data_IF_694615790301
#
_entry.id   IF_694615790301
#
_cell.length_a   1.000
_cell.length_b   1.000
_cell.length_c   1.000
_cell.angle_alpha   90.00
_cell.angle_beta   90.00
_cell.angle_gamma   90.00
#
_symmetry.space_group_name_H-M   'P 1'
#
loop_
_entity.id
_entity.type
_entity.pdbx_description
1 polymer ?
#
# COMPACT_ATOMS: atom_id res chain seq x y z
N UNK A 1 22.07 4.41 9.21
CA UNK A 1 21.35 3.26 8.38
C UNK A 1 21.57 1.91 9.18
N UNK A 2 20.74 1.57 10.26
CA UNK A 2 21.00 0.29 11.10
C UNK A 2 19.97 -0.77 9.70
N UNK A 3 20.53 -1.80 9.79
CA UNK A 3 19.91 -3.35 9.49
C UNK A 3 19.63 -3.70 10.56
N UNK A 4 17.86 -2.94 10.89
CA UNK A 4 17.15 -3.25 11.37
C UNK A 4 16.11 -4.53 11.06
N UNK A 5 16.28 -5.65 11.16
CA UNK A 5 15.78 -6.70 10.79
C UNK A 5 14.27 -7.03 10.53
N UNK A 6 13.98 -6.15 12.06
CA UNK A 6 12.22 -6.16 11.93
C UNK A 6 11.99 -5.26 11.76
N UNK A 7 12.50 -4.13 11.06
CA UNK A 7 11.46 -3.67 10.02
C UNK A 7 11.46 -4.12 8.76
N UNK A 8 12.65 -4.48 8.61
CA UNK A 8 12.84 -5.12 7.42
C UNK A 8 11.43 -6.07 6.81
N UNK A 9 11.30 -7.10 7.44
CA UNK A 9 10.51 -8.10 8.09
C UNK A 9 9.05 -7.75 8.20
N UNK A 10 9.15 -6.20 8.69
CA UNK A 10 7.55 -5.48 9.09
C UNK A 10 7.44 -5.36 7.60
N UNK A 11 8.40 -4.94 6.50
CA UNK A 11 7.94 -4.56 5.29
C UNK A 11 7.88 -5.60 4.46
N UNK A 12 8.60 -6.55 4.76
CA UNK A 12 8.46 -7.59 3.74
C UNK A 12 6.66 -8.11 3.88
N UNK A 13 6.56 -8.51 5.21
CA UNK A 13 5.22 -8.83 5.53
C UNK A 13 3.73 -8.12 5.32
N UNK A 14 4.25 -7.00 4.97
CA UNK A 14 2.93 -5.93 4.96
C UNK A 14 2.96 -6.08 3.36
N UNK A 15 4.08 -6.20 2.59
CA UNK A 15 3.90 -6.18 1.17
C UNK A 15 3.32 -7.99 0.58
N UNK A 16 3.56 -8.67 0.83
CA UNK A 16 3.43 -10.29 1.28
C UNK A 16 1.54 -10.20 1.52
N UNK A 17 1.03 -9.54 2.68
CA UNK A 17 -0.26 -9.74 3.01
C UNK A 17 -1.02 -8.11 1.77
N UNK A 18 -0.22 -7.46 1.17
CA UNK A 18 -1.04 -6.36 0.14
C UNK A 18 -1.32 -7.14 -1.01
N UNK A 19 -0.01 -8.46 -1.21
CA UNK A 19 -0.24 -9.14 -2.56
C UNK A 19 -1.19 -10.70 -2.38
N UNK A 20 -1.37 -10.83 -1.40
CA UNK A 20 -2.39 -11.99 -1.06
C UNK A 20 -3.89 -11.35 -0.68
N UNK A 21 -3.86 -10.34 -0.39
CA UNK A 21 -5.32 -9.76 -0.59
C UNK A 21 -5.76 -8.73 -1.64
N UNK A 22 -4.68 -8.69 -2.15
CA UNK A 22 -5.13 -8.23 -3.97
C UNK A 22 -5.64 -9.48 -4.87
N UNK A 23 -4.45 -10.31 -4.70
CA UNK A 23 -5.45 -11.64 -5.57
C UNK A 23 -6.10 -12.18 -4.89
N UNK A 24 -6.61 -12.23 -3.54
CA UNK A 24 -7.85 -12.65 -2.66
C UNK A 24 -8.84 -12.03 -3.47
N UNK A 25 -9.06 -10.54 -3.87
CA UNK A 25 -9.86 -8.90 -4.09
C UNK A 25 -9.79 -9.61 -5.72
N UNK A 26 -8.92 -9.88 -6.14
CA UNK A 26 -9.27 -9.94 -7.70
C UNK A 26 -10.12 -11.76 -8.09
N UNK A 27 -9.71 -12.53 -7.17
CA UNK A 27 -11.00 -13.51 -7.04
C UNK A 27 -12.01 -13.21 -7.14
N UNK A 28 -12.80 -12.49 -5.91
CA UNK A 28 -13.99 -12.61 -5.20
C UNK A 28 -14.36 -12.02 -6.80
N UNK A 29 -13.92 -10.57 -7.00
CA UNK A 29 -14.33 -9.71 -7.79
C UNK A 29 -14.39 -10.05 -9.59
N UNK A 30 -13.84 -11.14 -9.75
CA UNK A 30 -13.69 -12.31 -11.03
C UNK A 30 -12.54 -11.46 -11.95
N UNK A 31 -11.78 -10.79 -11.71
CA UNK A 31 -10.75 -10.21 -12.03
C UNK A 31 -9.75 -11.56 -12.75
N UNK A 32 -9.41 -11.81 -14.04
CA UNK A 32 -8.65 -12.98 -14.23
C UNK A 32 -7.34 -12.29 -13.98
N UNK A 33 -6.74 -13.84 -14.04
CA UNK A 33 -4.91 -13.62 -13.86
C UNK A 33 -4.58 -13.67 -15.55
N UNK A 34 -3.86 -12.71 -15.23
CA UNK A 34 -3.07 -12.47 -16.78
C UNK A 34 -1.84 -11.50 -16.73
N UNK A 35 -1.06 -11.57 -18.05
CA UNK A 35 0.17 -10.54 -18.61
C UNK A 35 -0.25 -9.08 -17.58
N UNK A 36 -1.46 -8.46 -18.00
CA UNK A 36 -1.90 -7.10 -18.00
C UNK A 36 -2.20 -7.16 -16.33
N UNK A 37 -3.05 -7.87 -15.76
CA UNK A 37 -3.51 -7.87 -14.04
C UNK A 37 -1.01 -8.10 -13.46
N UNK A 38 -0.35 -8.94 -13.78
CA UNK A 38 0.92 -9.47 -13.67
C UNK A 38 1.35 -8.32 -13.55
N UNK A 39 1.47 -7.06 -14.50
CA UNK A 39 2.10 -5.83 -14.67
C UNK A 39 1.45 -4.77 -13.38
N UNK A 40 0.20 -4.87 -13.44
CA UNK A 40 -0.97 -3.83 -12.46
C UNK A 40 -0.02 -4.54 -10.79
N UNK A 41 0.33 -5.71 -10.39
CA UNK A 41 0.25 -6.47 -9.04
C UNK A 41 2.03 -5.55 -9.00
N UNK A 42 2.69 -6.02 -9.77
CA UNK A 42 4.23 -5.51 -10.02
C UNK A 42 4.64 -3.85 -9.84
N UNK A 43 3.56 -3.19 -10.39
CA UNK A 43 3.80 -1.86 -9.97
C UNK A 43 3.18 -1.44 -8.49
N UNK A 44 1.99 -2.17 -7.93
CA UNK A 44 1.42 -2.35 -6.55
C UNK A 44 2.42 -2.72 -5.69
N UNK A 45 3.50 -3.64 -5.74
CA UNK A 45 4.85 -3.68 -4.88
C UNK A 45 5.23 -2.49 -4.86
N UNK A 46 5.70 -1.97 -6.10
CA UNK A 46 6.89 -0.55 -6.16
C UNK A 46 6.22 0.35 -5.17
N UNK A 47 5.20 0.32 -5.71
CA UNK A 47 4.09 1.77 -5.06
C UNK A 47 4.30 1.72 -3.20
N UNK A 48 3.69 0.25 -3.01
CA UNK A 48 3.75 -0.14 -1.71
C UNK A 48 5.30 -0.12 -1.12
N UNK A 49 6.21 -0.56 -1.65
CA UNK A 49 7.80 0.15 -1.11
C UNK A 49 7.99 1.44 -0.71
N UNK A 50 8.24 1.95 -1.75
CA UNK A 50 8.28 3.75 -1.66
C UNK A 50 7.08 3.46 -0.43
N UNK A 51 5.82 3.83 0.22
CA UNK A 51 4.93 4.06 1.27
C UNK A 51 5.56 3.45 2.43
N UNK A 52 5.86 2.21 2.53
CA UNK A 52 6.70 1.33 3.52
C UNK A 52 7.83 1.98 3.99
N UNK A 53 8.68 2.30 3.31
CA UNK A 53 10.20 2.20 3.81
C UNK A 53 10.23 3.64 4.09
N UNK A 54 9.24 4.69 3.65
CA UNK A 54 9.49 6.18 4.07
C UNK A 54 8.50 6.48 5.56
N UNK A 55 7.95 5.53 6.13
CA UNK A 55 6.82 5.41 7.31
C UNK A 55 7.97 4.60 8.03
N UNK A 56 8.61 3.67 7.63
CA UNK A 56 9.46 2.82 8.68
C UNK A 56 10.85 3.50 9.13
N UNK A 57 11.28 4.61 8.46
CA UNK A 57 12.57 5.39 8.20
C UNK A 57 11.79 6.40 8.93
N UNK A 58 10.92 7.34 8.97
CA UNK A 58 10.47 8.16 10.12
C UNK A 58 9.89 7.74 11.15
N UNK A 59 9.95 6.37 11.53
CA UNK A 59 9.41 5.72 12.70
C UNK A 59 11.19 5.27 13.54
N UNK A 60 12.12 5.01 12.72
CA UNK A 60 13.35 4.83 13.03
C UNK A 60 14.08 6.00 13.83
N UNK A 61 13.61 7.21 12.71
CA UNK A 61 14.36 8.46 13.47
C UNK A 61 13.52 9.19 14.03
N UNK A 62 12.48 8.36 14.77
CA UNK A 62 11.51 9.01 15.84
C UNK A 62 12.30 9.32 16.97
N UNK A 63 12.21 10.50 17.78
CA UNK A 63 13.10 10.49 19.27
C UNK A 63 12.20 10.58 20.62
N UNK A 64 10.54 9.97 19.76
CA UNK A 64 9.40 9.70 21.02
C UNK A 64 9.52 8.22 21.88
N UNK A 65 9.57 8.29 23.11
CA UNK A 65 9.90 7.98 24.16
C UNK A 65 8.93 6.28 23.97
N UNK A 66 7.99 6.60 23.67
CA UNK A 66 7.07 4.94 23.57
C UNK A 66 7.43 4.51 22.15
N UNK A 67 7.33 3.39 21.61
CA UNK A 67 6.61 3.11 20.36
C UNK A 67 5.37 3.31 19.64
N UNK A 68 4.36 3.76 20.43
CA UNK A 68 2.91 4.49 20.07
C UNK A 68 3.20 5.29 19.68
N UNK A 69 4.20 6.54 19.95
CA UNK A 69 4.31 7.49 20.11
C UNK A 69 4.79 7.89 18.66
N UNK A 70 6.07 7.14 18.52
CA UNK A 70 7.30 6.66 17.06
C UNK A 70 5.86 6.35 16.42
N UNK A 71 5.56 5.85 16.29
CA UNK A 71 4.35 5.06 15.42
C UNK A 71 3.09 6.73 14.92
N UNK A 72 2.85 6.86 15.95
CA UNK A 72 1.87 8.60 15.44
C UNK A 72 2.34 9.30 14.39
N UNK A 73 4.05 9.83 15.00
CA UNK A 73 4.84 10.28 14.62
C UNK A 73 5.43 10.26 13.30
N UNK A 74 5.43 9.04 12.65
CA UNK A 74 5.93 8.91 11.53
C UNK A 74 4.33 8.69 10.56
N UNK A 75 3.41 8.48 11.00
CA UNK A 75 2.38 8.00 10.43
C UNK A 75 1.31 9.78 10.04
N UNK A 76 1.29 10.62 10.92
CA UNK A 76 1.08 11.47 10.89
C UNK A 76 2.44 12.74 9.90
N UNK A 77 3.32 12.38 9.94
CA UNK A 77 4.39 13.29 9.06
C UNK A 77 4.34 12.42 8.25
N UNK A 78 4.35 11.51 7.22
CA UNK A 78 4.35 10.89 5.92
C UNK A 78 3.15 9.93 5.28
N UNK A 79 1.96 9.45 6.30
CA UNK A 79 0.92 9.34 6.35
C UNK A 79 0.08 10.40 5.38
N UNK A 80 -0.15 11.50 5.50
CA UNK A 80 -0.36 12.40 4.39
C UNK A 80 0.25 12.44 3.09
N UNK A 81 1.76 12.69 3.21
CA UNK A 81 2.46 12.29 1.58
C UNK A 81 1.79 10.80 0.83
N UNK A 82 1.73 9.97 1.79
CA UNK A 82 1.44 9.26 1.30
C UNK A 82 -0.31 8.93 0.73
N UNK A 83 -1.02 9.30 1.29
CA UNK A 83 -2.53 10.09 0.83
C UNK A 83 -2.32 10.76 -0.51
N UNK A 84 -1.51 11.96 -0.31
CA UNK A 84 -1.62 12.63 -1.57
C UNK A 84 -0.52 12.42 -2.80
N UNK A 85 0.33 10.95 -2.72
CA UNK A 85 0.86 10.88 -3.32
C UNK A 85 0.44 9.33 -4.21
N UNK A 86 -0.05 8.87 -3.53
CA UNK A 86 -1.39 7.46 -3.67
C UNK A 86 -2.83 7.69 -4.07
N UNK A 87 -3.53 8.28 -3.30
CA UNK A 87 -4.83 8.30 -3.71
C UNK A 87 -4.81 9.83 -4.05
N UNK A 88 -4.36 10.82 -3.98
CA UNK A 88 -4.98 12.04 -4.75
C UNK A 88 -4.68 12.17 -6.16
N UNK A 89 -3.45 10.83 -6.37
CA UNK A 89 -3.35 10.61 -7.95
C UNK A 89 -3.87 9.52 -8.81
N UNK A 90 -3.88 8.56 -7.90
CA UNK A 90 -4.77 7.74 -8.60
C UNK A 90 -6.17 7.40 -8.77
N UNK A 91 -6.65 7.67 -7.43
CA UNK A 91 -8.40 7.26 -7.68
C UNK A 91 -8.99 8.60 -9.18
N UNK A 92 -8.14 10.03 -8.59
CA UNK A 92 -9.10 10.31 -10.32
C UNK A 92 -9.38 9.76 -11.33
N UNK A 93 -7.74 9.32 -11.84
CA UNK A 93 -7.89 8.76 -13.03
C UNK A 93 -9.13 7.39 -13.11
N UNK A 94 -8.43 6.64 -11.65
CA UNK A 94 -9.23 4.76 -11.76
C UNK A 94 -11.00 6.10 -12.05
N UNK A 95 -11.12 6.31 -11.38
CA UNK A 95 -13.18 6.71 -11.41
C UNK A 95 -13.32 7.76 -12.47
N UNK A 96 -12.09 8.01 -13.70
CA UNK A 96 -12.81 8.44 -14.95
C UNK A 96 -12.46 7.41 -15.70
N UNK A 97 -11.92 5.74 -15.31
CA UNK A 97 -11.62 4.35 -16.25
C UNK A 97 -13.03 4.23 -16.04
N UNK A 98 -14.26 4.09 -14.24
CA UNK A 98 -15.28 3.68 -14.40
C UNK A 98 -16.28 4.09 -15.78
N UNK A 99 -16.66 4.95 -16.41
CA UNK A 99 -17.05 5.54 -17.28
C UNK A 99 -16.51 5.27 -18.92
N UNK A 100 -15.23 4.27 -18.98
CA UNK A 100 -15.00 3.21 -20.15
C UNK A 100 -15.85 2.15 -20.84
N UNK A 101 -16.54 2.66 -21.72
CA UNK A 101 -16.84 1.23 -22.23
C UNK A 101 -16.39 0.07 -22.69
N UNK A 102 -15.06 0.31 -22.71
CA UNK A 102 -14.37 -1.12 -23.13
C UNK A 102 -14.22 -2.25 -21.67
N UNK A 103 -14.59 -3.33 -22.33
CA UNK A 103 -14.66 -4.51 -20.38
C UNK A 103 -13.25 -4.15 -20.54
N UNK A 104 -12.18 -4.28 -21.00
CA UNK A 104 -10.70 -4.54 -21.12
C UNK A 104 -10.65 -3.72 -19.52
N UNK A 105 -10.56 -2.49 -20.14
CA UNK A 105 -10.58 -1.12 -19.34
C UNK A 105 -11.03 -1.40 -18.11
N UNK A 106 -12.64 -1.44 -17.85
CA UNK A 106 -12.92 -1.76 -16.41
C UNK A 106 -12.76 -3.03 -15.67
N UNK A 107 -11.95 -4.03 -16.15
CA UNK A 107 -11.91 -4.88 -15.54
C UNK A 107 -10.44 -4.72 -14.86
N UNK A 108 -9.69 -4.20 -15.70
CA UNK A 108 -8.33 -4.35 -15.58
C UNK A 108 -7.70 -3.32 -14.99
N UNK A 109 -8.34 -2.10 -15.62
CA UNK A 109 -7.67 -0.80 -15.61
C UNK A 109 -8.39 0.05 -14.25
N UNK A 110 -9.87 -0.11 -14.22
CA UNK A 110 -10.18 0.22 -13.17
C UNK A 110 -10.36 -0.49 -12.09
N UNK A 111 -11.18 -1.74 -12.11
CA UNK A 111 -10.93 -2.54 -10.60
C UNK A 111 -10.02 -3.39 -9.98
N UNK A 112 -8.97 -3.52 -11.16
CA UNK A 112 -7.92 -3.86 -10.78
C UNK A 112 -6.93 -3.00 -9.87
N UNK A 113 -6.89 -1.54 -10.57
CA UNK A 113 -6.34 -0.50 -9.69
C UNK A 113 -6.60 0.04 -8.51
N UNK A 114 -8.45 -0.19 -8.63
CA UNK A 114 -9.39 0.24 -7.26
C UNK A 114 -8.67 -0.50 -6.08
N UNK A 115 -8.59 -1.59 -6.53
CA UNK A 115 -8.40 -2.95 -5.43
C UNK A 115 -7.02 -2.33 -5.02
N UNK A 116 -5.99 -2.41 -5.78
CA UNK A 116 -4.90 -2.50 -5.56
C UNK A 116 -4.70 -0.52 -4.42
N UNK A 117 -5.11 0.06 -4.91
CA UNK A 117 -5.14 1.57 -3.92
C UNK A 117 -6.13 1.29 -2.85
N UNK A 118 -6.85 0.88 -2.61
CA UNK A 118 -7.51 0.14 -1.13
C UNK A 118 -7.19 -0.59 -0.64
N UNK A 119 -6.60 -1.46 -1.13
CA UNK A 119 -5.96 -2.35 -0.26
C UNK A 119 -4.45 -1.74 0.58
N UNK A 120 -3.53 -1.26 -0.86
CA UNK A 120 -2.23 -0.54 -0.42
C UNK A 120 -2.39 0.28 0.81
N UNK A 121 -3.52 1.54 0.37
CA UNK A 121 -3.67 2.51 1.51
C UNK A 121 -4.47 1.82 2.77
N UNK A 122 -5.16 0.89 3.25
CA UNK A 122 -5.58 -0.08 4.11
C UNK A 122 -4.20 -0.51 5.28
N UNK A 123 -3.49 -1.28 4.58
CA UNK A 123 -2.18 -1.81 4.72
C UNK A 123 -0.91 -1.18 5.35
N UNK A 124 -0.95 -0.01 4.40
CA UNK A 124 0.32 1.02 4.73
C UNK A 124 0.12 1.96 5.95
N UNK A 125 -1.58 2.76 5.62
CA UNK A 125 -1.66 3.87 7.12
C UNK A 125 -2.46 3.13 7.74
N UNK A 126 -3.22 1.75 8.11
CA UNK A 126 -3.70 1.55 8.95
C UNK A 126 -2.78 0.30 9.90
N UNK A 127 -2.85 -0.85 9.23
CA UNK A 127 -1.72 -2.17 9.70
C UNK A 127 0.00 -1.69 9.99
N UNK A 128 0.43 -0.84 9.14
CA UNK A 128 1.63 -0.83 9.47
C UNK A 128 2.26 -0.40 10.53
N UNK A 129 1.52 0.97 10.66
CA UNK A 129 1.59 1.42 12.01
C UNK A 129 1.40 1.04 13.34
N UNK A 130 0.15 -0.01 12.99
CA UNK A 130 0.33 -0.77 14.01
C UNK A 130 0.99 -1.73 14.49
N UNK A 131 1.63 -2.31 13.60
CA UNK A 131 2.41 -3.71 12.75
C UNK A 131 3.65 -2.62 14.36
N UNK A 132 4.03 -1.78 13.76
CA UNK A 132 5.33 -0.83 13.92
C UNK A 132 5.01 -0.08 15.41
N UNK A 133 4.28 -0.62 16.23
CA UNK A 133 3.77 0.12 17.44
C UNK A 133 3.85 -1.15 18.68
N UNK A 134 3.88 -2.44 18.03
CA UNK A 134 3.65 -3.48 18.56
C UNK A 134 5.46 -4.41 18.33
N UNK A 135 5.92 -4.05 17.20
CA UNK A 135 7.25 -4.74 17.06
C UNK A 135 8.38 -3.91 16.46
N UNK A 136 7.98 -2.77 16.09
CA UNK A 136 9.26 -1.93 15.79
C UNK A 136 10.00 -1.13 17.30
#
# INVERSE_FOLDING_TARGET
LGMDLRSSAATFITIAMILVDTVGAMALWGVPYNAVALINLVAAVGISVEFVSHITCAFAHSTKPSHVERAAEATINMGSKVVAGLAMTNLPGIVVLAFAKAQLIQIFFFRLNLIITLVGLAHGLIFLPVLLSYIG
#
